data_IF_972707907700
#
_entry.id   IF_972707907700
#
_cell.length_a   1.000
_cell.length_b   1.000
_cell.length_c   1.000
_cell.angle_alpha   90.00
_cell.angle_beta   90.00
_cell.angle_gamma   90.00
#
_symmetry.space_group_name_H-M   'P 1'
#
loop_
_entity.id
_entity.type
_entity.pdbx_description
1 polymer ?
#
# COMPACT_ATOMS: atom_id res chain seq x y z
N UNK A 1 24.39 -25.04 -57.33
CA UNK A 1 23.33 -25.84 -56.64
C UNK A 1 23.32 -25.69 -54.86
N UNK A 2 22.44 -24.15 -55.29
CA UNK A 2 22.55 -23.06 -54.19
C UNK A 2 21.68 -22.01 -53.59
N UNK A 3 20.02 -21.79 -54.43
CA UNK A 3 19.58 -21.31 -54.11
C UNK A 3 17.97 -22.15 -53.73
N UNK A 4 17.33 -22.79 -54.57
CA UNK A 4 16.19 -23.37 -54.24
C UNK A 4 16.06 -24.47 -53.02
N UNK A 5 17.61 -24.80 -52.38
CA UNK A 5 17.71 -26.08 -51.56
C UNK A 5 17.61 -24.88 -50.05
N UNK A 6 18.03 -23.88 -50.31
CA UNK A 6 18.04 -22.94 -49.09
C UNK A 6 16.86 -21.89 -48.75
N UNK A 7 15.67 -21.70 -49.89
CA UNK A 7 14.30 -20.66 -49.38
C UNK A 7 13.49 -21.76 -48.42
N UNK A 8 13.35 -23.40 -48.75
CA UNK A 8 12.29 -23.77 -47.87
C UNK A 8 13.05 -24.10 -46.25
N UNK A 9 14.09 -24.04 -45.56
CA UNK A 9 14.45 -24.18 -44.38
C UNK A 9 14.32 -22.47 -43.65
N UNK A 10 14.07 -21.45 -44.46
CA UNK A 10 14.29 -20.02 -44.04
C UNK A 10 12.77 -19.75 -43.65
N UNK A 11 12.54 -20.21 -44.72
CA UNK A 11 10.54 -19.52 -44.90
C UNK A 11 10.27 -20.69 -43.55
N UNK A 12 10.62 -21.80 -43.60
CA UNK A 12 10.01 -22.88 -42.02
C UNK A 12 10.24 -22.11 -40.97
N UNK A 13 11.97 -21.43 -40.75
CA UNK A 13 11.97 -20.71 -39.78
C UNK A 13 11.51 -19.58 -39.93
N UNK A 14 10.89 -18.97 -40.88
CA UNK A 14 10.20 -17.38 -40.13
C UNK A 14 8.73 -17.91 -39.75
N UNK A 15 8.13 -18.90 -40.63
CA UNK A 15 6.77 -19.47 -40.01
C UNK A 15 7.13 -19.53 -38.36
N UNK A 16 8.04 -20.62 -37.73
CA UNK A 16 8.22 -20.69 -36.82
C UNK A 16 8.72 -19.36 -35.46
N UNK A 17 9.16 -18.77 -36.04
CA UNK A 17 9.38 -17.69 -35.51
C UNK A 17 7.95 -16.78 -35.32
N UNK A 18 7.04 -16.77 -35.93
CA UNK A 18 6.27 -15.83 -36.41
C UNK A 18 4.83 -16.63 -35.41
N UNK A 19 4.76 -17.81 -35.54
CA UNK A 19 4.01 -18.49 -34.24
C UNK A 19 4.90 -18.70 -32.94
N UNK A 20 6.02 -18.72 -32.98
CA UNK A 20 6.20 -18.10 -31.42
C UNK A 20 5.79 -16.68 -30.97
N UNK A 21 6.52 -15.80 -31.98
CA UNK A 21 5.72 -14.35 -31.70
C UNK A 21 4.19 -14.37 -31.12
N UNK A 22 3.31 -15.22 -31.96
CA UNK A 22 1.56 -15.07 -31.61
C UNK A 22 1.47 -15.86 -30.66
N UNK A 23 1.76 -17.12 -30.08
CA UNK A 23 1.53 -17.75 -29.01
C UNK A 23 2.16 -16.54 -27.62
N UNK A 24 3.34 -15.99 -28.10
CA UNK A 24 3.80 -14.60 -26.85
C UNK A 24 2.49 -13.92 -26.96
N UNK A 25 1.99 -13.19 -27.85
CA UNK A 25 1.30 -12.44 -27.59
C UNK A 25 0.03 -13.03 -27.40
N UNK A 26 -0.50 -14.36 -27.36
CA UNK A 26 -1.68 -15.00 -26.55
C UNK A 26 -1.59 -14.79 -25.63
N UNK A 27 -0.41 -15.14 -24.71
CA UNK A 27 -0.04 -15.42 -23.57
C UNK A 27 0.16 -14.56 -22.70
N UNK A 28 0.25 -13.47 -23.64
CA UNK A 28 0.31 -11.99 -22.45
C UNK A 28 -1.30 -11.76 -22.37
N UNK A 29 -2.38 -11.98 -23.60
CA UNK A 29 -3.20 -11.73 -23.12
C UNK A 29 -3.83 -12.05 -22.08
N UNK A 30 -3.79 -13.33 -22.49
CA UNK A 30 -4.33 -14.32 -21.18
C UNK A 30 -3.94 -14.22 -20.05
N UNK A 31 -2.88 -13.19 -19.81
CA UNK A 31 -2.24 -13.25 -18.40
C UNK A 31 -2.79 -11.37 -18.18
N UNK A 32 -2.90 -10.77 -18.82
CA UNK A 32 -3.61 -9.64 -18.76
C UNK A 32 -5.08 -9.69 -18.12
N UNK A 33 -5.85 -10.54 -19.01
CA UNK A 33 -6.92 -10.48 -18.40
C UNK A 33 -7.74 -11.26 -17.04
N UNK A 34 -6.51 -12.19 -16.96
CA UNK A 34 -6.56 -12.73 -15.65
C UNK A 34 -6.05 -11.67 -14.21
N UNK A 35 -5.19 -10.66 -14.20
CA UNK A 35 -4.98 -10.10 -13.41
C UNK A 35 -5.95 -8.76 -12.94
N UNK A 36 -5.97 -8.43 -11.96
CA UNK A 36 -6.78 -7.56 -11.01
C UNK A 36 -6.04 -6.03 -11.34
N UNK A 37 -7.14 -5.11 -11.28
CA UNK A 37 -6.40 -4.23 -11.74
C UNK A 37 -5.18 -2.99 -10.92
N UNK A 38 -5.00 -3.76 -9.07
CA UNK A 38 -4.03 -3.42 -8.60
C UNK A 38 -3.31 -4.57 -8.97
N UNK A 39 -2.80 -6.15 -9.19
CA UNK A 39 -2.02 -6.42 -9.92
C UNK A 39 -1.25 -5.70 -11.13
N UNK A 40 -1.87 -5.05 -11.78
CA UNK A 40 -1.40 -4.31 -13.25
C UNK A 40 -0.55 -3.65 -12.62
N UNK A 41 -1.16 -2.30 -11.62
CA UNK A 41 -0.48 -1.40 -11.34
C UNK A 41 1.35 -1.66 -10.73
N UNK A 42 1.09 -2.86 -9.54
CA UNK A 42 2.58 -3.64 -9.50
C UNK A 42 3.41 -4.22 -10.29
N UNK A 43 2.66 -4.64 -11.80
CA UNK A 43 3.70 -5.32 -12.86
C UNK A 43 4.08 -4.02 -13.50
N UNK A 44 3.41 -3.07 -13.27
CA UNK A 44 3.72 -1.43 -14.12
C UNK A 44 4.95 -1.22 -13.47
N UNK A 45 4.95 -0.89 -12.03
CA UNK A 45 6.27 -0.73 -11.07
C UNK A 45 7.00 -1.53 -11.22
N UNK A 46 7.45 -3.07 -11.96
CA UNK A 46 8.20 -3.41 -11.91
C UNK A 46 8.80 -3.28 -13.37
N UNK A 47 7.92 -3.05 -13.82
CA UNK A 47 8.52 -2.95 -15.63
C UNK A 47 9.39 -1.60 -15.38
N UNK A 48 8.56 -0.58 -14.77
CA UNK A 48 9.06 0.78 -14.52
C UNK A 48 10.74 0.82 -13.74
N UNK A 49 11.09 0.08 -12.65
CA UNK A 49 11.72 -0.45 -11.89
C UNK A 49 13.19 -0.95 -12.67
N UNK A 50 12.99 -1.81 -13.84
CA UNK A 50 13.68 -2.37 -15.08
C UNK A 50 14.34 -1.49 -16.02
N UNK A 51 13.22 -0.42 -16.27
CA UNK A 51 13.89 0.54 -17.51
C UNK A 51 14.09 1.75 -17.23
N UNK A 52 14.05 2.24 -15.85
CA UNK A 52 13.91 3.77 -15.14
C UNK A 52 14.89 3.52 -13.93
N UNK A 53 15.57 4.41 -13.99
CA UNK A 53 16.45 4.45 -12.95
C UNK A 53 16.04 5.26 -11.28
N UNK A 54 14.47 5.63 -11.77
CA UNK A 54 13.36 6.55 -10.98
C UNK A 54 13.17 5.97 -10.12
N UNK A 55 13.47 5.67 -8.88
CA UNK A 55 12.89 5.26 -7.41
C UNK A 55 11.72 5.86 -7.46
N UNK A 56 11.58 7.28 -7.32
CA UNK A 56 10.53 8.06 -7.03
C UNK A 56 8.90 7.49 -8.03
N UNK A 57 9.04 7.29 -9.18
CA UNK A 57 7.94 6.82 -9.92
C UNK A 57 7.72 5.56 -8.96
N UNK A 58 8.65 4.24 -9.10
CA UNK A 58 8.43 3.26 -8.92
C UNK A 58 7.46 3.40 -7.14
N UNK A 59 7.88 4.19 -6.74
CA UNK A 59 7.67 3.93 -5.30
C UNK A 59 6.39 4.89 -5.31
N UNK A 60 5.66 5.44 -6.31
CA UNK A 60 4.65 6.40 -5.96
C UNK A 60 3.57 5.32 -6.84
N UNK A 61 3.88 4.30 -8.04
CA UNK A 61 3.12 3.44 -8.47
C UNK A 61 2.62 2.29 -7.31
N UNK A 62 3.68 1.84 -6.64
CA UNK A 62 3.60 1.05 -5.50
C UNK A 62 2.58 1.70 -4.64
N UNK A 63 2.32 2.83 -4.15
CA UNK A 63 1.99 3.04 -3.26
C UNK A 63 0.51 3.22 -3.18
N UNK A 64 0.01 3.70 -4.94
CA UNK A 64 -1.25 3.72 -5.22
C UNK A 64 -1.74 2.59 -5.35
N UNK A 65 -0.96 1.62 -5.86
CA UNK A 65 -1.34 -0.11 -5.80
C UNK A 65 -1.90 -0.51 -4.25
N UNK A 66 -0.52 -0.15 -3.45
CA UNK A 66 -1.03 -0.73 -1.96
C UNK A 66 -2.09 0.24 -1.22
N UNK A 67 -2.67 1.40 -1.93
CA UNK A 67 -4.07 2.21 -1.62
C UNK A 67 -5.03 1.54 -1.77
N UNK A 68 -4.95 1.43 -3.11
CA UNK A 68 -6.10 0.35 -3.63
C UNK A 68 -6.26 -0.47 -3.31
N UNK A 69 -5.47 -1.36 -2.96
CA UNK A 69 -5.47 -2.97 -2.14
C UNK A 69 -6.28 -2.67 -0.76
N UNK A 70 -5.56 -1.60 -0.25
CA UNK A 70 -5.86 -1.68 1.63
C UNK A 70 -7.49 -0.59 1.50
N UNK A 71 -7.93 -0.08 0.60
CA UNK A 71 -9.22 0.45 0.06
C UNK A 71 -10.44 -0.13 0.63
N UNK A 72 -10.46 -1.48 -0.15
CA UNK A 72 -11.78 -2.38 0.18
C UNK A 72 -11.54 -2.89 1.65
N UNK A 73 -10.06 -3.17 2.49
CA UNK A 73 -10.02 -3.39 3.67
C UNK A 73 -10.38 -2.92 4.45
N UNK A 74 -10.16 -0.93 4.24
CA UNK A 74 -10.53 -0.28 5.47
C UNK A 74 -12.37 -0.07 5.13
N UNK A 75 -12.76 -0.61 4.06
CA UNK A 75 -14.41 -0.31 4.17
C UNK A 75 -14.47 -1.34 4.61
N UNK A 76 -14.42 -2.37 4.49
CA UNK A 76 -14.78 -3.16 5.59
C UNK A 76 -14.55 -3.37 7.02
N UNK A 77 -13.81 -3.12 7.56
CA UNK A 77 -13.36 -2.60 8.82
C UNK A 77 -14.16 -2.03 9.58
N UNK A 78 -14.35 -0.41 8.71
CA UNK A 78 -15.24 0.80 8.52
C UNK A 78 -16.75 0.15 9.12
N UNK A 79 -17.26 -0.41 8.10
CA UNK A 79 -18.71 -1.08 8.29
C UNK A 79 -18.72 -1.88 9.35
N UNK A 80 -17.91 -2.74 9.88
CA UNK A 80 -17.82 -3.92 10.79
C UNK A 80 -18.27 -2.33 12.35
N UNK A 81 -18.79 -3.36 13.27
CA UNK A 81 -19.20 -3.03 14.95
C UNK A 81 -17.92 -2.72 15.27
N UNK A 82 -17.17 -3.71 15.61
CA UNK A 82 -15.83 -3.82 15.94
C UNK A 82 -14.34 -3.39 15.55
N UNK A 83 -14.86 -2.81 13.92
CA UNK A 83 -13.51 -1.99 13.59
C UNK A 83 -14.07 -0.49 14.13
N UNK A 84 -15.04 -0.48 14.32
CA UNK A 84 -15.54 1.28 14.47
C UNK A 84 -15.26 1.48 15.98
N UNK A 85 -15.20 0.31 16.56
CA UNK A 85 -14.74 0.52 18.37
C UNK A 85 -13.59 0.83 18.35
N UNK A 86 -12.94 -0.40 17.76
CA UNK A 86 -11.18 -0.13 17.74
C UNK A 86 -10.86 0.90 16.64
N UNK A 87 -11.16 1.84 16.21
CA UNK A 87 -10.96 3.28 15.27
C UNK A 87 -11.33 4.11 15.90
N UNK A 88 -12.22 3.93 17.03
CA UNK A 88 -13.23 5.03 17.90
C UNK A 88 -11.66 5.02 19.08
N UNK A 89 -11.56 3.95 19.87
CA UNK A 89 -10.39 3.89 20.82
C UNK A 89 -9.02 4.36 20.30
N UNK A 90 -8.89 4.04 18.96
CA UNK A 90 -7.26 4.83 18.81
C UNK A 90 -7.71 6.37 18.73
N UNK A 91 -8.80 6.73 17.90
CA UNK A 91 -9.05 7.99 17.88
C UNK A 91 -8.78 8.85 19.25
N UNK A 92 -9.25 7.94 20.40
CA UNK A 92 -9.39 8.82 21.64
C UNK A 92 -8.25 8.68 22.39
N UNK A 93 -7.32 7.36 22.17
CA UNK A 93 -6.00 7.28 22.87
C UNK A 93 -4.70 8.80 21.73
N UNK A 94 -5.13 8.73 20.16
CA UNK A 94 -4.27 10.19 20.06
C UNK A 94 -4.92 11.52 20.77
N UNK A 95 -6.29 11.46 20.30
CA UNK A 95 -6.72 12.93 20.84
C UNK A 95 -6.43 13.09 22.49
N UNK A 96 -5.89 12.18 23.50
CA UNK A 96 -5.55 12.47 24.51
C UNK A 96 -4.02 12.53 24.77
N UNK A 97 -3.16 12.36 24.02
CA UNK A 97 -1.69 12.80 23.74
C UNK A 97 -1.70 14.02 22.94
N UNK A 98 -3.02 13.80 22.12
CA UNK A 98 -2.66 15.07 21.36
C UNK A 98 -3.19 16.91 22.96
N UNK A 99 -3.64 16.80 23.46
CA UNK A 99 -4.59 17.43 24.34
C UNK A 99 -3.12 17.29 25.03
N UNK A 100 -2.53 16.49 25.78
CA UNK A 100 -1.41 16.56 26.57
C UNK A 100 0.05 17.23 26.22
N UNK A 101 0.06 16.79 24.46
CA UNK A 101 0.95 17.73 23.82
C UNK A 101 0.87 18.90 23.77
N UNK A 102 -0.29 19.58 23.34
CA UNK A 102 -0.73 20.98 23.45
C UNK A 102 -0.36 21.76 25.13
N UNK A 103 -0.90 20.93 26.05
CA UNK A 103 -0.53 21.53 27.29
C UNK A 103 0.46 21.57 27.94
N UNK A 104 1.84 20.71 27.15
CA UNK A 104 2.96 21.08 27.43
C UNK A 104 3.88 22.08 26.73
N UNK A 105 3.24 22.21 25.09
CA UNK A 105 4.01 23.55 24.94
C UNK A 105 3.13 24.45 25.24
N UNK A 106 1.98 24.62 25.59
CA UNK A 106 1.74 25.73 26.52
C UNK A 106 2.20 26.15 27.80
N UNK A 107 2.60 25.20 28.33
CA UNK A 107 3.51 25.04 29.73
C UNK A 107 4.88 25.63 28.90
N UNK A 108 5.62 25.56 28.26
CA UNK A 108 6.96 25.92 28.59
C UNK A 108 6.54 27.30 27.44
N UNK A 109 6.02 27.53 26.97
CA UNK A 109 5.96 29.20 26.37
C UNK A 109 5.57 29.96 27.20
N UNK A 110 4.34 29.87 28.20
CA UNK A 110 3.96 30.69 29.27
C UNK A 110 4.95 30.57 30.31
N UNK A 111 5.55 29.60 30.81
CA UNK A 111 6.62 29.28 31.69
C UNK A 111 5.39 29.02 33.41
N UNK A 112 3.91 28.60 33.37
CA UNK A 112 3.38 28.39 33.94
C UNK A 112 2.36 27.20 33.76
N UNK A 113 1.66 26.85 34.92
CA UNK A 113 0.44 25.81 33.87
C UNK A 113 -0.41 26.73 33.24
N UNK A 114 -0.76 25.93 32.30
CA UNK A 114 -1.76 26.13 31.40
C UNK A 114 -3.08 25.54 31.45
N UNK A 115 -3.69 24.99 32.44
CA UNK A 115 -4.86 24.49 33.21
C UNK A 115 -5.71 25.38 33.49
N UNK A 116 -5.37 27.06 33.52
CA UNK A 116 -5.86 28.21 33.71
C UNK A 116 -6.31 28.99 32.36
N UNK A 117 -5.61 28.02 30.80
CA UNK A 117 -6.08 29.19 29.56
C UNK A 117 -6.32 27.88 28.93
N UNK A 118 -7.70 27.75 28.79
CA UNK A 118 -8.00 27.08 28.31
C UNK A 118 -8.16 27.10 26.22
N UNK A 119 -8.71 28.80 26.45
CA UNK A 119 -8.53 29.65 24.68
C UNK A 119 -7.43 28.98 24.15
N UNK A 120 -6.22 29.36 24.71
CA UNK A 120 -5.07 29.18 24.58
C UNK A 120 -4.28 27.72 23.89
N UNK A 121 -4.74 26.97 25.07
CA UNK A 121 -4.72 25.86 24.61
C UNK A 121 -5.34 24.69 23.84
N UNK A 122 -6.51 25.29 23.15
CA UNK A 122 -7.58 24.86 22.17
C UNK A 122 -6.90 25.15 20.76
N UNK A 123 -6.99 26.47 20.61
CA UNK A 123 -5.83 27.10 19.40
C UNK A 123 -4.64 26.45 19.47
N UNK A 124 -3.33 26.25 20.28
CA UNK A 124 -2.46 25.54 20.21
C UNK A 124 -2.89 24.04 19.98
N UNK A 125 -3.62 23.37 20.07
CA UNK A 125 -4.01 22.09 19.30
C UNK A 125 -4.69 21.97 17.97
N UNK A 126 -5.46 23.14 17.60
CA UNK A 126 -5.49 23.84 16.35
C UNK A 126 -4.23 23.81 14.86
N UNK A 127 -3.41 24.68 15.72
CA UNK A 127 -1.78 25.09 15.21
C UNK A 127 -1.30 23.33 15.03
N UNK A 128 -0.95 22.61 15.94
CA UNK A 128 -0.75 21.33 15.97
C UNK A 128 -0.67 20.04 15.03
N UNK A 129 -2.50 20.44 14.66
CA UNK A 129 -3.10 19.41 13.98
C UNK A 129 -2.36 18.72 12.49
N UNK A 130 -1.94 19.35 12.03
CA UNK A 130 -1.01 18.95 10.73
C UNK A 130 0.17 18.32 11.50
N UNK A 131 1.04 18.35 12.21
CA UNK A 131 2.19 17.83 12.98
C UNK A 131 1.28 16.54 13.66
N UNK A 132 0.69 16.83 14.19
CA UNK A 132 0.09 14.76 14.87
C UNK A 132 -0.98 14.37 13.78
N UNK A 133 -1.52 14.68 12.15
CA UNK A 133 -1.78 14.23 11.18
C UNK A 133 -0.17 13.17 10.42
N UNK A 134 0.59 14.27 10.77
CA UNK A 134 1.88 13.40 10.45
C UNK A 134 2.31 12.52 11.41
N UNK A 135 2.50 12.56 12.54
CA UNK A 135 2.87 11.90 13.41
C UNK A 135 2.06 10.64 13.50
N UNK A 136 0.62 10.72 13.20
CA UNK A 136 -0.40 9.78 12.93
C UNK A 136 -0.24 8.71 11.93
N UNK A 137 0.32 9.51 10.82
CA UNK A 137 0.28 8.45 9.32
C UNK A 137 1.71 7.59 9.92
N UNK A 138 2.74 8.25 10.55
CA UNK A 138 4.47 7.67 11.00
C UNK A 138 3.76 6.01 11.81
N UNK A 139 2.75 6.44 13.15
CA UNK A 139 2.65 5.43 13.70
C UNK A 139 1.32 4.33 13.10
N UNK A 140 0.50 4.71 12.40
CA UNK A 140 -0.21 3.90 11.34
C UNK A 140 1.00 2.60 10.67
N UNK A 141 2.05 3.64 9.60
CA UNK A 141 2.28 2.91 8.99
C UNK A 141 3.22 1.94 9.98
N UNK A 142 3.96 2.12 11.37
CA UNK A 142 4.48 1.33 11.87
C UNK A 142 3.73 0.40 12.53
N UNK A 143 2.51 0.38 12.78
CA UNK A 143 1.37 -0.43 13.32
C UNK A 143 1.27 -1.74 12.38
N UNK A 144 0.84 -1.11 10.93
CA UNK A 144 1.04 -1.84 9.83
C UNK A 144 1.93 -3.17 9.25
N UNK A 145 3.45 -2.31 9.56
CA UNK A 145 4.53 -3.24 9.44
C UNK A 145 4.47 -3.80 10.70
N UNK A 146 4.29 -3.77 11.80
CA UNK A 146 3.87 -5.00 12.95
C UNK A 146 2.53 -6.11 12.78
N UNK A 147 1.54 -5.58 12.28
CA UNK A 147 0.48 -6.34 11.75
C UNK A 147 0.36 -7.17 10.60
N UNK A 148 1.06 -6.54 9.40
CA UNK A 148 1.15 -7.75 8.70
C UNK A 148 1.90 -9.14 8.24
N UNK A 149 3.22 -8.68 9.15
CA UNK A 149 3.90 -10.56 9.93
C UNK A 149 3.21 -10.92 10.62
N UNK A 150 2.61 -10.76 11.29
CA UNK A 150 1.72 -11.31 12.49
C UNK A 150 0.41 -12.10 11.93
N UNK A 151 -0.22 -11.31 11.18
CA UNK A 151 -1.27 -11.92 9.66
C UNK A 151 -0.73 -12.88 9.21
N UNK A 152 0.33 -12.84 8.34
CA UNK A 152 1.06 -14.08 7.45
C UNK A 152 1.89 -15.47 8.13
N UNK A 153 2.29 -14.77 9.40
CA UNK A 153 2.64 -16.03 10.59
C UNK A 153 1.04 -16.66 11.09
N UNK A 154 -0.14 -16.15 11.41
CA UNK A 154 -0.91 -16.81 11.71
C UNK A 154 -1.59 -17.37 10.82
N UNK A 155 -1.72 -17.27 9.59
CA UNK A 155 -2.19 -17.47 8.36
C UNK A 155 -1.28 -19.17 7.91
N UNK A 156 -0.13 -18.72 8.49
CA UNK A 156 1.29 -20.08 8.17
C UNK A 156 0.44 -21.28 9.39
N UNK A 157 0.09 -20.77 10.56
CA UNK A 157 -0.39 -21.46 11.01
C UNK A 157 -1.74 -22.15 10.93
N UNK A 158 -2.40 -21.63 10.86
CA UNK A 158 -3.65 -21.95 10.72
C UNK A 158 -3.94 -22.64 8.89
N UNK A 159 -3.36 -22.77 7.78
CA UNK A 159 -3.18 -23.39 7.06
C UNK A 159 -3.42 -25.24 6.89
N UNK A 160 -2.73 -25.63 7.86
CA UNK A 160 -2.08 -26.89 8.74
C UNK A 160 -4.18 -27.13 9.17
N UNK A 161 -4.83 -26.47 9.40
CA UNK A 161 -5.98 -26.64 9.95
C UNK A 161 -7.27 -26.66 9.02
N UNK A 162 -6.74 -26.61 7.41
CA UNK A 162 -7.50 -26.63 6.33
C UNK A 162 -8.23 -24.87 6.08
N UNK A 163 -7.57 -24.04 7.06
CA UNK A 163 -8.52 -22.55 6.82
C UNK A 163 -7.74 -21.98 5.65
N UNK A 164 -8.00 -21.44 5.16
CA UNK A 164 -7.73 -20.95 3.40
C UNK A 164 -7.58 -19.58 3.75
N UNK A 165 -6.42 -18.57 3.70
CA UNK A 165 -6.81 -17.06 3.97
C UNK A 165 -7.15 -16.92 3.08
N UNK A 166 -8.24 -15.45 3.66
CA UNK A 166 -9.15 -14.45 2.31
C UNK A 166 -7.98 -14.03 1.30
#
# INVERSE_FOLDING_TARGET
>A
MTIKKILPPAFNLAKKLMAINNSVYDATISLSGKLSTVQKLYLLAIVVLIFSDSLVFVALLTVLGLTAEFWPLFNRVWHSLAGKAILLLFYAIIANFALAGSASVVNEVVGVSSSHFNYTHNFAILLFLPSWALAMSIIALLLLQIIAPIYFFLLLIARPFGIKGF
#
